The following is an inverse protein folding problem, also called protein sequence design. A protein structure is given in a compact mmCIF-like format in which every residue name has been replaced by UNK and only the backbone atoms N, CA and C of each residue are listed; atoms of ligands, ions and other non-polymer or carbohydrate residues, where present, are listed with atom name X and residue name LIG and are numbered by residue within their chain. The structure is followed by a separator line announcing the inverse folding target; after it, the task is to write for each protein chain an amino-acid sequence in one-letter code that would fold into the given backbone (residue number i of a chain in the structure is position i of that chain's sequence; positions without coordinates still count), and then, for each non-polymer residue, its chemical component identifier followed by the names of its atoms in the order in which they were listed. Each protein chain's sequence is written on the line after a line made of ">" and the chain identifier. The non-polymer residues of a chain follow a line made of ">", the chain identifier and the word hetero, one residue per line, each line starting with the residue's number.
data_IF_596899888276
#
_entry.id   IF_596899888276
#
_cell.length_a   1.000
_cell.length_b   1.000
_cell.length_c   1.000
_cell.angle_alpha   90.00
_cell.angle_beta   90.00
_cell.angle_gamma   90.00
#
_symmetry.space_group_name_H-M   'P 1'
#
loop_
_entity.id
_entity.type
_entity.pdbx_description
1 polymer ?
#
# COMPACT_ATOMS: atom_id res chain seq x y z
N UNK A 1 -5.46 7.59 -0.37
CA UNK A 1 -6.24 6.27 -0.85
C UNK A 1 -6.92 6.37 0.89
N UNK A 2 -5.77 5.89 1.77
CA UNK A 2 -6.65 5.14 3.53
C UNK A 2 -7.05 6.29 3.93
N UNK A 3 -6.80 7.78 3.86
CA UNK A 3 -7.65 8.81 4.55
C UNK A 3 -8.74 9.36 4.36
N UNK A 4 -9.32 8.68 2.87
CA UNK A 4 -10.44 8.76 2.44
C UNK A 4 -11.71 8.51 3.46
N UNK A 5 -11.55 6.95 4.44
CA UNK A 5 -11.94 6.01 4.33
C UNK A 5 -11.72 4.65 5.21
N UNK A 6 -12.39 4.37 6.28
CA UNK A 6 -11.69 3.39 7.42
C UNK A 6 -11.46 2.09 6.43
N UNK A 7 -12.55 2.21 5.50
CA UNK A 7 -12.85 0.37 4.28
C UNK A 7 -12.04 0.94 3.34
N UNK A 8 -11.37 1.99 2.92
CA UNK A 8 -10.04 2.20 1.69
C UNK A 8 -8.89 1.11 2.16
N UNK A 9 -8.87 0.56 0.45
CA UNK A 9 -7.66 -0.06 0.71
C UNK A 9 -6.69 0.02 -0.23
N UNK A 10 -5.08 0.79 0.68
CA UNK A 10 -3.88 0.68 -0.21
C UNK A 10 -3.15 -0.71 -0.42
N UNK A 11 -2.55 -0.52 -1.38
CA UNK A 11 -1.73 -2.13 -1.45
C UNK A 11 -0.14 -1.67 -2.21
N UNK A 12 0.68 -1.27 -1.83
CA UNK A 12 1.86 -1.45 -2.48
C UNK A 12 2.16 -3.25 -2.98
N UNK A 13 2.96 -2.86 -4.12
CA UNK A 13 3.45 -4.02 -4.82
C UNK A 13 4.73 -4.13 -5.63
N UNK A 14 5.83 -4.88 -5.23
CA UNK A 14 7.23 -4.34 -5.27
C UNK A 14 7.71 -5.78 -5.87
N UNK A 15 8.85 -5.97 -6.16
CA UNK A 15 9.93 -7.48 -6.55
C UNK A 15 10.43 -6.68 -5.38
N UNK A 16 11.30 -5.51 -4.81
CA UNK A 16 12.28 -4.94 -3.94
C UNK A 16 11.73 -5.26 -2.33
N UNK A 17 11.98 -5.67 -1.98
CA UNK A 17 11.60 -6.21 -0.44
C UNK A 17 12.55 -5.30 0.59
N UNK A 18 13.42 -4.70 0.43
CA UNK A 18 14.22 -3.60 0.74
C UNK A 18 13.62 -2.52 0.74
N UNK A 19 12.90 -2.00 -0.33
CA UNK A 19 11.95 -0.85 -0.23
C UNK A 19 10.84 -1.50 0.07
N UNK A 20 10.09 -2.11 0.16
CA UNK A 20 8.74 -2.30 1.17
C UNK A 20 8.79 -1.88 2.46
N UNK A 21 10.36 -2.19 2.73
CA UNK A 21 10.32 -2.47 4.45
C UNK A 21 10.87 -0.98 5.24
N UNK A 22 11.61 -0.44 3.51
CA UNK A 22 11.52 1.58 3.87
C UNK A 22 10.22 1.64 3.84
N UNK A 23 9.25 1.44 3.08
CA UNK A 23 7.84 2.18 3.04
C UNK A 23 7.22 1.81 3.86
N UNK A 24 7.43 0.65 4.73
CA UNK A 24 6.49 0.55 6.18
C UNK A 24 7.15 1.13 6.95
N UNK A 25 8.13 1.65 7.18
CA UNK A 25 9.09 2.47 8.35
C UNK A 25 8.74 3.71 8.02
N UNK A 26 8.54 4.12 7.10
CA UNK A 26 7.88 5.44 6.72
C UNK A 26 6.77 5.63 6.66
N UNK A 27 5.65 4.80 6.60
CA UNK A 27 4.72 4.89 7.00
C UNK A 27 4.29 5.24 8.36
N UNK A 28 5.29 3.92 8.99
CA UNK A 28 5.18 4.28 10.77
C UNK A 28 5.70 5.41 11.22
N UNK A 29 6.72 5.88 10.60
CA UNK A 29 7.43 7.50 10.97
C UNK A 29 6.55 8.39 11.09
N UNK A 30 5.72 8.48 9.31
CA UNK A 30 4.53 9.71 9.23
C UNK A 30 3.25 9.07 9.67
N UNK A 31 2.80 8.50 9.79
CA UNK A 31 1.76 8.06 10.19
C UNK A 31 0.89 8.89 11.54
N UNK A 32 1.84 8.54 12.71
CA UNK A 32 1.74 9.86 13.75
C UNK A 32 1.58 11.26 13.79
N UNK A 33 1.81 11.71 12.57
CA UNK A 33 1.95 13.38 11.85
C UNK A 33 0.67 13.61 11.10
N UNK A 34 -0.20 12.63 10.83
CA UNK A 34 -1.39 12.80 10.00
C UNK A 34 -2.71 12.90 10.81
N UNK A 35 -3.46 14.46 10.18
CA UNK A 35 -4.30 15.01 10.67
C UNK A 35 -5.40 13.91 11.04
N UNK A 36 -5.78 12.48 10.06
CA UNK A 36 -6.58 11.59 10.16
C UNK A 36 -6.33 10.34 10.06
N UNK A 37 -5.20 10.58 11.37
CA UNK A 37 -4.53 9.10 11.74
C UNK A 37 -5.07 8.03 12.00
N UNK A 38 -6.28 8.15 12.85
CA UNK A 38 -7.08 7.18 13.16
C UNK A 38 -7.92 6.29 12.07
N UNK A 39 -8.19 7.40 11.01
CA UNK A 39 -8.74 6.61 9.64
C UNK A 39 -7.84 5.98 8.98
N UNK A 40 -6.28 6.09 8.71
CA UNK A 40 -5.26 5.75 7.96
C UNK A 40 -5.20 4.45 8.75
N UNK A 41 -5.04 4.25 10.00
CA UNK A 41 -4.80 3.33 10.24
C UNK A 41 -5.76 2.09 10.81
N UNK A 42 -6.77 2.62 10.66
CA UNK A 42 -8.35 1.10 10.73
C UNK A 42 -8.01 1.14 9.25
N UNK A 43 -8.18 1.67 8.29
CA UNK A 43 -7.67 1.21 6.58
C UNK A 43 -6.50 0.30 6.85
N UNK A 44 -5.68 0.45 7.05
CA UNK A 44 -4.08 0.25 6.76
C UNK A 44 -4.49 -1.24 7.50
N UNK A 45 -4.81 -1.35 8.47
CA UNK A 45 -4.97 -2.62 9.73
C UNK A 45 -6.06 -3.46 9.10
N UNK A 46 -6.69 -2.79 7.88
CA UNK A 46 -8.04 -3.85 7.56
C UNK A 46 -8.16 -4.44 6.64
N UNK A 47 -7.03 -3.44 5.78
CA UNK A 47 -7.14 -3.98 4.15
C UNK A 47 -6.40 -3.86 3.47
N UNK A 48 -5.24 -2.61 4.36
CA UNK A 48 -3.34 -2.06 3.85
C UNK A 48 -3.04 -3.37 3.27
N UNK A 49 -1.97 -3.69 2.77
CA UNK A 49 -0.75 -4.46 1.90
C UNK A 49 0.38 -4.15 1.28
N UNK A 50 1.57 -4.80 1.94
CA UNK A 50 2.64 -5.04 0.78
C UNK A 50 2.98 -6.23 0.68
N UNK A 51 2.83 -6.28 -0.54
CA UNK A 51 3.25 -7.63 -1.38
C UNK A 51 4.52 -7.61 -2.38
N UNK A 52 5.40 -8.63 -1.55
CA UNK A 52 6.76 -9.09 -2.63
C UNK A 52 6.29 -9.89 -3.92
N UNK A 53 7.21 -9.74 -4.88
CA UNK A 53 6.64 -10.25 -6.03
C UNK A 53 8.04 -10.58 -6.51
N UNK A 54 8.52 -11.59 -7.86
CA UNK A 54 9.43 -11.77 -8.37
C UNK A 54 10.24 -10.86 -9.31
N UNK A 55 9.25 -9.88 -10.19
CA UNK A 55 9.57 -8.93 -11.22
C UNK A 55 8.08 -8.49 -11.69
N UNK A 56 8.59 -7.29 -12.01
CA UNK A 56 7.29 -6.36 -12.82
C UNK A 56 6.47 -6.63 -13.65
N UNK A 57 6.69 -8.03 -14.55
CA UNK A 57 5.29 -8.99 -14.70
C UNK A 57 4.39 -9.77 -13.95
N UNK A 58 4.85 -9.90 -13.02
CA UNK A 58 4.17 -10.19 -11.67
C UNK A 58 3.40 -9.55 -10.66
N UNK A 59 4.08 -8.42 -10.86
CA UNK A 59 3.45 -7.34 -10.08
C UNK A 59 2.30 -6.79 -11.15
N UNK A 60 2.25 -6.32 -12.61
CA UNK A 60 0.93 -6.71 -13.58
C UNK A 60 0.03 -7.75 -13.32
N UNK A 61 0.56 -8.95 -12.80
CA UNK A 61 -0.58 -10.27 -12.38
C UNK A 61 -1.44 -10.19 -11.35
N UNK A 62 -0.23 -9.26 -10.60
CA UNK A 62 -1.10 -9.35 -9.36
C UNK A 62 -1.81 -8.23 -9.43
N UNK A 63 -1.88 -6.92 -9.93
CA UNK A 63 -2.52 -6.09 -10.17
C UNK A 63 -3.72 -6.04 -11.08
N UNK A 64 -3.61 -7.23 -12.10
CA UNK A 64 -4.73 -7.30 -12.71
C UNK A 64 -6.03 -8.48 -12.35
N UNK A 65 -5.44 -9.16 -11.69
CA UNK A 65 -6.02 -9.63 -10.57
C UNK A 65 -7.00 -9.26 -9.16
N UNK A 66 -6.46 -7.76 -8.87
CA UNK A 66 -6.33 -7.32 -7.96
C UNK A 66 -7.75 -5.89 -8.41
N UNK A 67 -7.75 -5.95 -9.67
CA UNK A 67 -8.58 -4.67 -10.47
C UNK A 67 -8.99 -3.63 -9.87
N UNK A 68 -7.60 -2.79 -9.52
CA UNK A 68 -7.90 -1.96 -8.53
C UNK A 68 -8.81 -0.69 -9.03
N UNK A 69 -9.62 0.29 -8.53
CA UNK A 69 -10.16 1.04 -9.13
C UNK A 69 -8.55 2.71 -9.69
N UNK A 70 -8.34 2.60 -8.52
CA UNK A 70 -7.19 3.54 -9.10
C UNK A 70 -5.56 2.57 -8.83
N UNK A 71 -5.03 2.87 -10.41
CA UNK A 71 -3.57 2.28 -10.45
C UNK A 71 -2.10 3.88 -10.52
N UNK A 72 -1.51 3.26 -10.01
CA UNK A 72 -0.17 3.89 -9.20
C UNK A 72 0.78 3.54 -10.15
N UNK A 73 1.98 4.04 -11.11
CA UNK A 73 3.04 3.30 -12.01
C UNK A 73 4.03 3.38 -12.02
N UNK A 74 4.65 3.82 -10.27
CA UNK A 74 6.02 4.40 -9.82
C UNK A 74 7.28 3.18 -10.06
N UNK A 75 7.59 3.24 -11.96
CA UNK A 75 8.32 2.32 -12.16
C UNK A 75 9.79 3.01 -13.13
#
# INVERSE_FOLDING_TARGET
>A
QAEHDEQAQSILVSPDADFLDAVEASINKLLPTMEREEIIRTSMLGRGALIQVADLKEAAEVSNRIAPEHLELSV
#
